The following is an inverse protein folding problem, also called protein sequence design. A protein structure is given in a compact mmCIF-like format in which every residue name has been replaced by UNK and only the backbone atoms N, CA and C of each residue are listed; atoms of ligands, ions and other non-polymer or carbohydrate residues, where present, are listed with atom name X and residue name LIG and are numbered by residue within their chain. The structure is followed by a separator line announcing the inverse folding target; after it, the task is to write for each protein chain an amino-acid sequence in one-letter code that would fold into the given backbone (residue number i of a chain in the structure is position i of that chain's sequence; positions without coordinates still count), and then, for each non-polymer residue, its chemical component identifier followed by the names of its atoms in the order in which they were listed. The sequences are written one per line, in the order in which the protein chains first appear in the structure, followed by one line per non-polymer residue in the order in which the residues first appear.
data_IF_885091823733
#
_entry.id   IF_885091823733
#
_cell.length_a   1.000
_cell.length_b   1.000
_cell.length_c   1.000
_cell.angle_alpha   90.00
_cell.angle_beta   90.00
_cell.angle_gamma   90.00
#
_symmetry.space_group_name_H-M   'P 1'
#
loop_
_entity.id
_entity.type
_entity.pdbx_description
1 polymer ?
#
# COMPACT_ATOMS: atom_id res chain seq x y z
N UNK A 1 4.25 -0.99 -8.80
CA UNK A 1 4.73 -2.43 -8.92
C UNK A 1 2.89 -2.88 -9.77
N UNK A 2 3.50 -2.87 -10.96
CA UNK A 2 1.68 -3.66 -11.74
C UNK A 2 1.45 -4.61 -10.74
N UNK A 3 0.75 -4.97 -10.28
CA UNK A 3 0.11 -6.24 -9.69
C UNK A 3 -0.07 -7.14 -10.97
N UNK A 4 0.53 -7.87 -11.30
CA UNK A 4 0.50 -8.59 -13.11
C UNK A 4 -0.25 -10.21 -12.30
N UNK A 5 -0.94 -10.21 -11.78
CA UNK A 5 -1.87 -10.70 -11.00
C UNK A 5 -3.37 -10.41 -10.38
N UNK A 6 -3.86 -9.11 -11.14
CA UNK A 6 -4.51 -8.44 -10.63
C UNK A 6 -5.97 -8.11 -11.54
N UNK A 7 -7.29 -8.69 -11.61
CA UNK A 7 -8.18 -8.69 -12.35
C UNK A 7 -8.99 -7.70 -11.98
N UNK A 8 -9.21 -6.82 -13.13
CA UNK A 8 -9.64 -5.45 -13.59
C UNK A 8 -11.04 -5.66 -12.95
N UNK A 9 -11.93 -5.25 -11.99
CA UNK A 9 -13.29 -5.20 -11.98
C UNK A 9 -14.54 -4.17 -12.88
N UNK A 10 -13.91 -2.95 -12.77
CA UNK A 10 -14.32 -1.89 -12.79
C UNK A 10 -14.05 -0.40 -12.81
N UNK A 11 -14.72 0.29 -12.90
CA UNK A 11 -14.36 1.87 -12.58
C UNK A 11 -15.10 2.46 -12.02
N UNK A 12 -15.37 2.91 -10.94
CA UNK A 12 -16.10 3.50 -9.50
C UNK A 12 -15.66 4.88 -9.37
N UNK A 13 -16.54 6.02 -9.55
CA UNK A 13 -16.01 7.17 -9.19
C UNK A 13 -15.36 7.88 -9.52
N UNK A 14 -14.50 7.06 -10.64
CA UNK A 14 -13.35 7.48 -10.93
C UNK A 14 -11.86 6.41 -10.64
N UNK A 15 -12.51 5.88 -10.05
CA UNK A 15 -11.25 4.97 -9.22
C UNK A 15 -11.18 3.59 -9.85
N UNK A 16 -10.05 3.08 -10.22
CA UNK A 16 -9.95 1.62 -11.06
C UNK A 16 -10.32 0.69 -9.88
N UNK A 17 -10.82 -0.69 -10.03
CA UNK A 17 -11.15 -1.66 -9.01
C UNK A 17 -10.59 -3.02 -9.40
N UNK A 18 -9.77 -3.30 -8.62
CA UNK A 18 -8.52 -4.73 -8.94
C UNK A 18 -8.75 -5.84 -8.24
N UNK A 19 -8.96 -7.02 -8.00
CA UNK A 19 -8.92 -7.73 -7.36
C UNK A 19 -8.08 -8.88 -7.67
N UNK A 20 -6.90 -8.87 -6.62
CA UNK A 20 -6.21 -10.26 -6.93
C UNK A 20 -6.18 -11.88 -6.77
N UNK A 21 -5.44 -12.29 -7.79
CA UNK A 21 -5.87 -13.82 -7.84
C UNK A 21 -6.16 -14.74 -6.42
N UNK A 22 -5.78 -14.02 -5.45
CA UNK A 22 -5.75 -14.82 -3.85
C UNK A 22 -7.17 -14.56 -3.74
N UNK A 23 -7.73 -14.02 -3.87
CA UNK A 23 -9.15 -13.75 -3.52
C UNK A 23 -10.17 -15.11 -3.65
N UNK A 24 -9.75 -15.49 -5.13
CA UNK A 24 -10.31 -16.58 -5.32
C UNK A 24 -10.52 -17.85 -4.79
N UNK A 25 -8.59 -17.42 -3.83
CA UNK A 25 -8.34 -19.15 -3.05
C UNK A 25 -9.77 -18.95 -1.91
N UNK A 26 -10.09 -17.56 -1.29
CA UNK A 26 -10.89 -17.18 -0.11
C UNK A 26 -12.18 -17.83 -0.64
N UNK A 27 -12.80 -17.20 -2.14
CA UNK A 27 -13.88 -17.71 -2.16
C UNK A 27 -14.33 -19.39 -2.45
N UNK A 28 -13.24 -19.57 -2.71
CA UNK A 28 -13.33 -21.28 -3.15
C UNK A 28 -13.38 -21.90 -1.94
N UNK A 29 -12.39 -21.09 -0.56
CA UNK A 29 -12.56 -22.20 0.77
C UNK A 29 -13.92 -21.86 1.51
N UNK A 30 -14.46 -20.89 1.45
CA UNK A 30 -15.48 -20.29 1.76
C UNK A 30 -16.92 -21.24 1.38
N UNK A 31 -16.61 -21.72 0.34
CA UNK A 31 -17.71 -22.38 -0.60
C UNK A 31 -17.77 -24.02 0.26
N UNK A 32 -16.28 -24.44 0.08
CA UNK A 32 -15.94 -25.67 0.48
C UNK A 32 -16.72 -25.94 2.04
N UNK A 33 -16.29 -24.84 2.63
CA UNK A 33 -16.31 -24.87 4.37
C UNK A 33 -17.75 -25.05 4.67
N UNK A 34 -18.62 -24.07 3.76
CA UNK A 34 -19.73 -24.26 4.02
C UNK A 34 -20.89 -25.16 3.84
N UNK A 35 -20.60 -25.99 2.50
CA UNK A 35 -20.83 -27.04 1.49
C UNK A 35 -20.76 -28.35 3.07
N UNK A 36 -19.23 -28.08 3.29
CA UNK A 36 -18.79 -29.82 4.76
C UNK A 36 -20.09 -29.43 5.51
N UNK A 37 -20.17 -28.16 6.02
CA UNK A 37 -20.77 -28.53 7.27
C UNK A 37 -21.96 -28.61 7.45
N UNK A 38 -23.22 -28.19 5.98
CA UNK A 38 -24.55 -28.51 5.52
C UNK A 38 -24.64 -29.51 4.75
N UNK A 39 -23.75 -30.14 4.04
CA UNK A 39 -24.36 -30.93 2.57
C UNK A 39 -24.96 -30.63 1.99
N UNK A 40 -25.07 -28.80 1.86
CA UNK A 40 -25.80 -28.08 0.58
C UNK A 40 -25.30 -27.61 -0.12
N UNK A 41 -25.37 -27.41 -1.67
CA UNK A 41 -24.56 -26.39 -2.07
C UNK A 41 -25.68 -24.98 -1.68
N UNK A 42 -26.56 -24.30 -1.65
CA UNK A 42 -27.63 -23.60 -1.42
C UNK A 42 -26.61 -22.45 -0.36
N UNK A 43 -26.01 -23.72 0.52
CA UNK A 43 -25.11 -22.59 1.89
C UNK A 43 -23.61 -22.57 1.69
N UNK A 44 -23.59 -23.12 0.46
CA UNK A 44 -22.21 -22.93 0.04
C UNK A 44 -22.09 -21.66 -0.91
N UNK A 45 -23.33 -21.59 -1.60
CA UNK A 45 -23.60 -20.30 -2.52
C UNK A 45 -23.98 -19.46 -1.41
N UNK A 46 -24.69 -19.06 -0.35
CA UNK A 46 -24.45 -17.94 0.45
C UNK A 46 -23.92 -17.84 1.54
N UNK A 47 -22.47 -18.83 1.69
CA UNK A 47 -21.36 -18.27 1.90
C UNK A 47 -21.01 -17.73 1.06
N UNK A 48 -20.60 -17.61 -0.50
CA UNK A 48 -20.19 -17.02 -1.51
C UNK A 48 -20.86 -15.99 -1.71
N UNK A 49 -21.90 -15.47 -1.14
CA UNK A 49 -22.71 -14.26 -1.51
C UNK A 49 -22.46 -13.68 -0.48
N UNK A 50 -22.38 -13.86 0.92
CA UNK A 50 -21.69 -12.99 2.17
C UNK A 50 -20.50 -12.29 2.02
N UNK A 51 -19.40 -13.47 1.62
CA UNK A 51 -18.03 -12.41 1.67
C UNK A 51 -18.01 -11.90 0.14
N UNK A 52 -18.71 -11.44 -0.59
CA UNK A 52 -19.03 -10.73 -2.01
C UNK A 52 -19.77 -9.84 -1.10
N UNK A 53 -21.02 -9.66 -0.24
CA UNK A 53 -21.00 -8.48 0.58
C UNK A 53 -20.32 -7.71 1.52
N UNK A 54 -19.38 -8.97 2.18
CA UNK A 54 -18.58 -7.75 2.96
C UNK A 54 -17.85 -7.63 2.06
N UNK A 55 -16.87 -8.06 1.20
CA UNK A 55 -16.25 -6.88 0.35
C UNK A 55 -16.85 -5.83 -0.15
N UNK A 56 -17.98 -6.02 -0.94
CA UNK A 56 -19.31 -5.03 -1.09
C UNK A 56 -18.95 -3.59 0.05
N UNK A 57 -19.11 -3.88 1.20
CA UNK A 57 -18.64 -3.34 2.79
C UNK A 57 -17.50 -2.77 2.70
N UNK A 58 -16.63 -3.43 2.23
CA UNK A 58 -15.00 -3.00 2.26
C UNK A 58 -14.36 -1.92 1.12
N UNK A 59 -15.30 -2.02 0.24
CA UNK A 59 -14.99 -1.58 -1.19
C UNK A 59 -15.76 0.46 -0.97
N UNK A 60 -17.01 -0.15 -0.33
CA UNK A 60 -17.41 1.19 -0.06
C UNK A 60 -16.92 1.93 1.26
N UNK A 61 -16.60 1.37 2.39
CA UNK A 61 -15.39 1.69 2.96
C UNK A 61 -13.97 2.75 2.49
N UNK A 62 -13.43 2.07 1.51
CA UNK A 62 -12.24 2.83 1.12
C UNK A 62 -12.61 3.49 0.02
N UNK A 63 -13.92 3.69 -0.64
CA UNK A 63 -14.84 4.99 -1.28
C UNK A 63 -14.66 5.87 -0.48
N UNK A 64 -15.10 5.62 0.92
CA UNK A 64 -15.56 6.69 1.58
C UNK A 64 -14.41 7.75 1.81
N UNK A 65 -13.06 6.99 1.92
CA UNK A 65 -11.86 7.61 2.65
C UNK A 65 -11.44 7.99 0.69
N UNK A 66 -11.52 7.50 -0.43
CA UNK A 66 -10.99 7.66 -1.54
C UNK A 66 -11.66 9.29 -1.95
N UNK A 67 -13.23 9.10 -2.26
CA UNK A 67 -14.04 10.36 -2.24
C UNK A 67 -13.69 11.49 -1.27
N UNK A 68 -13.26 11.41 0.10
CA UNK A 68 -13.20 12.21 0.67
C UNK A 68 -11.66 13.26 0.66
N UNK A 69 -10.67 12.26 0.50
CA UNK A 69 -9.57 12.79 0.04
C UNK A 69 -9.62 13.89 -1.48
N UNK A 70 -10.52 13.16 -2.51
CA UNK A 70 -10.66 13.73 -3.48
C UNK A 70 -11.05 15.74 -3.74
N UNK A 71 -11.61 15.78 -2.42
CA UNK A 71 -11.56 17.07 -1.98
C UNK A 71 -10.87 17.88 -1.34
N UNK A 72 -9.72 16.96 -1.33
CA UNK A 72 -8.73 18.01 -0.81
C UNK A 72 -7.50 17.56 -2.14
N UNK A 73 -7.82 17.40 -3.33
CA UNK A 73 -7.02 17.58 -4.52
C UNK A 73 -5.98 16.19 -4.39
N UNK A 74 -6.35 15.45 -3.90
CA UNK A 74 -5.81 13.87 -3.48
C UNK A 74 -6.09 12.98 -4.66
N UNK A 75 -6.03 12.69 -5.42
CA UNK A 75 -6.03 11.30 -6.11
C UNK A 75 -5.99 9.89 -5.83
N UNK A 76 -6.86 9.23 -5.71
CA UNK A 76 -7.20 7.78 -5.32
C UNK A 76 -6.79 7.10 -6.76
N UNK A 77 -5.95 6.26 -7.57
CA UNK A 77 -5.91 5.77 -8.89
C UNK A 77 -7.07 4.21 -9.17
N UNK A 78 -5.96 3.68 -7.84
CA UNK A 78 -6.95 1.97 -7.74
C UNK A 78 -6.95 1.63 -6.68
N UNK A 79 -7.97 0.86 -6.53
CA UNK A 79 -8.42 0.44 -5.37
C UNK A 79 -8.13 -1.59 -5.43
N UNK A 80 -7.15 -2.23 -4.82
CA UNK A 80 -6.98 -3.72 -5.06
C UNK A 80 -7.21 -4.25 -3.67
N UNK A 81 -8.39 -5.40 -3.96
CA UNK A 81 -8.94 -6.17 -2.89
C UNK A 81 -7.97 -7.49 -2.75
N UNK A 82 -7.53 -7.59 -1.82
CA UNK A 82 -6.63 -9.03 -1.28
C UNK A 82 -7.76 -9.83 0.03
N UNK A 83 -7.81 -10.77 0.21
CA UNK A 83 -8.22 -11.54 1.16
C UNK A 83 -8.03 -11.28 2.37
N UNK A 84 -6.87 -10.27 2.80
CA UNK A 84 -6.50 -9.85 4.49
C UNK A 84 -7.64 -8.61 4.19
N UNK A 85 -7.81 -8.09 2.94
CA UNK A 85 -8.61 -6.58 3.26
C UNK A 85 -8.57 -6.44 1.69
N UNK A 86 -9.15 -4.96 1.91
CA UNK A 86 -8.74 -4.14 0.64
C UNK A 86 -7.44 -3.62 0.71
N UNK A 87 -6.74 -3.69 0.00
CA UNK A 87 -5.13 -2.71 0.10
C UNK A 87 -5.95 -1.21 -0.66
N UNK A 88 -6.42 -0.10 -0.69
CA UNK A 88 -7.10 1.13 -1.45
C UNK A 88 -5.49 1.48 -1.82
N UNK A 89 -4.61 1.47 -2.54
CA UNK A 89 -3.70 2.64 -2.79
C UNK A 89 -3.63 3.92 -3.11
N UNK A 90 -4.36 4.31 -2.11
CA UNK A 90 -3.95 5.63 -2.09
C UNK A 90 -2.71 6.19 -1.99
N UNK A 91 -2.54 7.26 -3.37
CA UNK A 91 -1.88 7.78 -3.36
C UNK A 91 -0.68 8.26 -2.56
N UNK A 92 -1.27 8.99 -1.74
CA UNK A 92 -1.22 9.96 -0.52
C UNK A 92 -1.79 10.18 0.24
N UNK A 93 -1.62 10.43 2.14
CA UNK A 93 -2.82 10.79 2.59
C UNK A 93 -2.89 12.34 2.94
N UNK A 94 -3.23 13.37 3.13
CA UNK A 94 -3.29 14.52 3.16
C UNK A 94 -2.50 14.72 4.50
N UNK A 95 -1.42 15.68 4.19
CA UNK A 95 -0.04 16.05 5.09
C UNK A 95 -1.31 17.10 6.39
N UNK A 96 -2.00 18.13 6.00
CA UNK A 96 -2.79 18.89 7.14
C UNK A 96 -3.35 17.73 7.97
N UNK A 97 -3.71 17.86 9.21
CA UNK A 97 -3.76 17.39 10.10
C UNK A 97 -5.40 17.53 10.48
N UNK A 98 -5.88 18.26 10.31
CA UNK A 98 -7.49 18.31 9.51
C UNK A 98 -8.38 17.85 8.97
N UNK A 99 -7.29 17.71 7.97
CA UNK A 99 -7.48 17.00 6.41
C UNK A 99 -7.44 15.23 6.39
N UNK A 100 -6.51 15.40 7.09
CA UNK A 100 -6.13 13.51 7.66
C UNK A 100 -7.14 13.25 8.51
N UNK A 101 -7.52 13.46 9.60
CA UNK A 101 -8.57 12.97 10.40
C UNK A 101 -9.45 12.96 9.70
N UNK A 102 -10.38 13.93 8.69
CA UNK A 102 -11.43 13.67 8.09
C UNK A 102 -11.29 12.45 7.13
N UNK A 103 -10.36 12.35 6.77
CA UNK A 103 -10.26 11.50 5.24
C UNK A 103 -10.41 10.14 6.38
N UNK A 104 -9.61 9.53 7.20
CA UNK A 104 -9.63 8.47 8.26
C UNK A 104 -11.12 8.07 9.03
N UNK A 105 -11.75 9.23 9.02
CA UNK A 105 -12.68 8.92 9.94
C UNK A 105 -14.07 8.67 9.04
N UNK A 106 -14.06 8.59 7.33
CA UNK A 106 -14.56 8.88 6.08
C UNK A 106 -14.65 7.76 6.01
N UNK A 107 -14.01 6.22 5.84
CA UNK A 107 -14.20 4.88 5.86
C UNK A 107 -15.18 3.99 6.73
N UNK A 108 -15.01 4.68 8.47
CA UNK A 108 -15.55 4.40 9.19
C UNK A 108 -17.16 4.42 9.49
N UNK A 109 -17.30 5.75 8.87
CA UNK A 109 -18.36 6.69 9.15
C UNK A 109 -19.34 5.93 8.14
N UNK A 110 -18.68 5.45 6.50
CA UNK A 110 -19.60 4.51 5.71
C UNK A 110 -19.67 3.34 6.32
N UNK A 111 -19.17 2.33 7.20
CA UNK A 111 -19.72 1.51 7.75
C UNK A 111 -20.54 1.46 9.05
N UNK A 112 -20.47 2.73 9.58
CA UNK A 112 -21.49 3.13 10.32
C UNK A 112 -22.85 3.44 9.85
N UNK A 113 -22.83 4.11 8.46
CA UNK A 113 -24.02 4.13 7.52
C UNK A 113 -25.05 3.05 7.03
N UNK A 114 -24.16 1.88 6.75
CA UNK A 114 -24.33 0.81 6.34
C UNK A 114 -25.18 0.00 7.73
N UNK A 115 -24.67 0.03 8.69
CA UNK A 115 -24.38 -0.56 9.95
C UNK A 115 -26.01 -0.10 10.38
N UNK A 116 -26.28 1.35 10.27
CA UNK A 116 -27.59 2.18 10.26
C UNK A 116 -28.79 1.61 9.83
N UNK A 117 -28.44 1.39 8.70
CA UNK A 117 -29.55 1.41 7.35
C UNK A 117 -29.99 -0.18 7.79
N UNK A 118 -29.12 -1.37 8.30
CA UNK A 118 -29.26 -2.68 8.38
C UNK A 118 -30.31 -2.36 9.71
N UNK A 119 -29.31 -1.86 10.55
CA UNK A 119 -30.27 -1.57 12.18
C UNK A 119 -31.68 -1.56 11.78
N UNK A 120 -31.88 -0.55 11.09
CA UNK A 120 -33.43 0.05 11.02
C UNK A 120 -34.11 -1.05 10.15
N UNK A 121 -32.94 -1.64 9.09
CA UNK A 121 -34.07 -2.64 8.70
C UNK A 121 -34.69 -3.90 9.54
N UNK A 122 -33.51 -4.54 10.06
CA UNK A 122 -33.54 -5.90 10.69
C UNK A 122 -34.86 -5.30 11.94
N UNK A 123 -34.76 -4.11 13.29
CA UNK A 123 -35.63 -3.73 13.67
C UNK A 123 -37.21 -4.04 13.31
N UNK A 124 -37.36 -3.81 12.05
CA UNK A 124 -38.68 -3.54 11.35
C UNK A 124 -39.08 -4.60 10.77
N UNK A 125 -38.64 -5.58 10.95
CA UNK A 125 -38.70 -7.46 9.99
C UNK A 125 -38.25 -8.28 11.51
N UNK A 126 -38.54 -7.60 12.49
CA UNK A 126 -38.17 -8.69 13.84
C UNK A 126 -37.44 -9.60 13.69
N UNK A 127 -36.05 -8.75 12.76
CA UNK A 127 -34.86 -9.85 12.17
C UNK A 127 -33.56 -9.36 13.46
N UNK A 128 -34.07 -8.66 14.49
CA UNK A 128 -32.96 -8.43 15.49
C UNK A 128 -32.96 -9.62 16.49
N UNK A 129 -31.65 -10.39 16.78
CA UNK A 129 -31.30 -10.98 17.70
C UNK A 129 -31.52 -10.49 19.27
N UNK A 130 -31.75 -10.74 20.15
CA UNK A 130 -31.17 -10.58 21.74
C UNK A 130 -29.79 -10.79 21.91
N UNK A 131 -29.24 -10.18 22.59
CA UNK A 131 -27.59 -10.72 23.51
C UNK A 131 -28.11 -11.79 24.51
N UNK A 132 -29.17 -12.33 24.70
CA UNK A 132 -29.38 -13.43 25.23
C UNK A 132 -29.36 -14.48 24.31
N UNK A 133 -30.12 -14.43 23.40
CA UNK A 133 -30.17 -15.42 22.13
C UNK A 133 -28.68 -15.85 21.46
N UNK A 134 -27.78 -14.64 21.56
CA UNK A 134 -26.67 -14.91 21.03
C UNK A 134 -25.20 -15.36 22.09
N UNK A 135 -25.57 -15.02 23.65
CA UNK A 135 -24.99 -15.78 24.53
C UNK A 135 -25.56 -17.18 24.66
N UNK A 136 -26.27 -18.21 24.41
CA UNK A 136 -26.65 -19.12 24.41
C UNK A 136 -26.02 -19.70 23.31
N UNK A 137 -26.12 -20.11 22.41
CA UNK A 137 -25.14 -19.69 20.81
C UNK A 137 -24.08 -20.01 21.00
N UNK A 138 -22.78 -21.12 20.16
CA UNK A 138 -21.67 -21.06 19.93
C UNK A 138 -21.38 -20.00 18.90
N UNK A 139 -20.25 -18.97 19.84
CA UNK A 139 -20.07 -17.80 18.92
C UNK A 139 -19.66 -17.90 17.87
N UNK A 140 -19.05 -19.47 17.42
CA UNK A 140 -18.27 -20.14 16.61
C UNK A 140 -19.57 -20.48 15.46
N UNK A 141 -20.89 -20.72 16.03
CA UNK A 141 -21.47 -21.48 15.28
C UNK A 141 -22.46 -20.38 14.72
N UNK A 142 -22.89 -19.34 14.97
CA UNK A 142 -23.14 -18.05 14.48
C UNK A 142 -22.78 -17.95 12.87
N UNK A 143 -21.73 -18.41 12.62
CA UNK A 143 -20.69 -18.18 11.14
C UNK A 143 -21.51 -19.59 10.21
N UNK A 144 -22.09 -20.71 11.29
CA UNK A 144 -22.25 -22.29 10.16
C UNK A 144 -23.33 -22.35 9.24
N UNK A 145 -24.56 -21.79 9.88
CA UNK A 145 -25.74 -21.71 9.23
C UNK A 145 -26.52 -20.68 9.27
N UNK A 146 -26.55 -20.06 7.97
CA UNK A 146 -26.64 -19.07 7.27
C UNK A 146 -28.43 -18.96 6.36
N UNK A 147 -28.95 -18.85 7.52
CA UNK A 147 -30.91 -18.72 6.48
C UNK A 147 -30.74 -17.35 6.67
N UNK A 148 -31.66 -16.96 5.41
CA UNK A 148 -31.90 -15.39 5.47
C UNK A 148 -31.76 -14.55 6.14
N UNK A 149 -32.35 -14.55 7.30
CA UNK A 149 -32.42 -13.73 8.21
C UNK A 149 -30.57 -13.26 9.12
N UNK A 150 -30.08 -14.55 8.99
CA UNK A 150 -29.06 -14.66 9.49
C UNK A 150 -27.89 -13.70 8.47
N UNK A 151 -28.35 -14.10 7.55
CA UNK A 151 -27.36 -13.54 6.73
C UNK A 151 -27.26 -11.86 6.79
N UNK A 152 -28.50 -11.18 6.89
CA UNK A 152 -28.69 -9.81 6.99
C UNK A 152 -27.67 -8.80 8.44
N UNK A 153 -28.03 -9.78 9.70
CA UNK A 153 -27.54 -9.52 10.65
C UNK A 153 -26.57 -10.12 10.90
N UNK A 154 -25.81 -10.73 10.22
CA UNK A 154 -24.43 -10.97 10.45
C UNK A 154 -23.18 -9.99 9.75
N UNK A 155 -24.29 -9.39 8.83
CA UNK A 155 -23.53 -8.21 7.68
C UNK A 155 -23.86 -7.15 8.75
N UNK A 156 -24.59 -7.06 9.35
CA UNK A 156 -24.90 -6.26 10.29
C UNK A 156 -23.89 -6.04 11.61
N UNK A 157 -23.76 -7.28 12.19
CA UNK A 157 -22.67 -7.41 13.29
C UNK A 157 -21.51 -6.79 12.58
N UNK A 158 -20.86 -7.68 11.31
CA UNK A 158 -19.63 -7.52 10.69
C UNK A 158 -19.29 -5.58 10.66
N UNK A 159 -20.58 -5.11 10.12
CA UNK A 159 -19.88 -3.77 10.06
C UNK A 159 -19.97 -2.93 10.84
N UNK A 160 -20.56 -3.85 12.36
CA UNK A 160 -20.44 -2.57 13.33
C UNK A 160 -18.91 -2.98 13.88
N UNK A 161 -18.57 -4.63 13.71
CA UNK A 161 -17.19 -4.62 14.15
C UNK A 161 -15.81 -4.33 13.49
N UNK A 162 -16.17 -3.86 12.17
CA UNK A 162 -14.81 -3.14 11.06
C UNK A 162 -15.68 -1.35 11.74
N UNK A 163 -16.06 -1.26 12.18
CA UNK A 163 -16.60 -0.43 12.35
C UNK A 163 -15.26 -0.02 14.12
N UNK A 164 -15.24 -1.07 14.71
CA UNK A 164 -14.99 -0.81 16.13
C UNK A 164 -13.42 -1.13 15.96
N UNK A 165 -12.79 -2.11 14.69
CA UNK A 165 -11.64 -2.04 14.67
C UNK A 165 -10.75 -1.28 14.26
N UNK A 166 -11.54 -0.68 12.98
CA UNK A 166 -10.86 0.61 12.50
C UNK A 166 -10.73 1.93 13.55
N UNK A 167 -11.24 1.98 14.17
CA UNK A 167 -11.64 2.51 15.49
C UNK A 167 -10.70 2.86 16.58
N UNK A 168 -9.91 1.21 16.38
CA UNK A 168 -8.88 1.40 17.81
C UNK A 168 -7.09 2.31 17.34
N UNK A 169 -7.18 3.03 18.13
CA UNK A 169 -6.24 4.30 18.05
C UNK A 169 -5.19 3.33 18.26
N UNK A 170 -4.52 2.59 17.08
CA UNK A 170 -3.36 2.34 16.53
C UNK A 170 -3.27 2.14 15.20
N UNK A 171 -1.92 1.98 14.67
CA UNK A 171 -1.50 1.40 13.16
C UNK A 171 -1.94 -0.21 13.13
N UNK A 172 -2.13 -0.59 11.79
CA UNK A 172 -2.37 0.27 10.68
C UNK A 172 -3.89 0.73 10.62
N UNK A 173 -4.99 0.49 11.20
CA UNK A 173 -6.14 0.92 11.12
C UNK A 173 -6.42 2.23 11.29
N UNK A 174 -7.24 2.51 10.94
CA UNK A 174 -7.32 4.06 10.77
C UNK A 174 -7.59 4.87 11.85
N UNK A 175 -8.22 4.23 12.80
CA UNK A 175 -8.43 5.18 14.23
C UNK A 175 -6.84 5.34 14.77
N UNK A 176 -5.27 4.90 14.06
CA UNK A 176 -4.30 4.64 14.08
C UNK A 176 -3.63 6.41 13.44
N UNK A 177 -4.45 6.48 12.17
CA UNK A 177 -4.27 7.27 11.51
C UNK A 177 -5.20 8.89 12.14
N UNK A 178 -6.10 8.62 12.52
CA UNK A 178 -7.24 9.78 13.37
C UNK A 178 -6.17 10.48 14.81
N UNK A 179 -5.72 9.01 15.38
CA UNK A 179 -4.67 9.13 16.48
C UNK A 179 -3.57 10.14 15.94
N UNK A 180 -3.23 10.02 15.06
CA UNK A 180 -1.24 10.44 14.38
C UNK A 180 -2.09 12.16 14.03
N UNK A 181 -2.84 12.06 13.43
CA UNK A 181 -3.75 13.49 13.39
C UNK A 181 -3.99 14.21 13.98
N UNK A 182 -4.74 13.73 14.96
CA UNK A 182 -4.53 14.58 16.20
C UNK A 182 -3.50 14.95 17.14
N UNK A 183 -2.53 13.83 17.65
CA UNK A 183 -1.61 14.34 17.97
C UNK A 183 -0.49 15.44 17.16
N UNK A 184 -0.42 15.54 15.75
CA UNK A 184 0.29 15.70 15.15
C UNK A 184 -0.57 17.85 14.86
N UNK A 185 -1.68 18.26 15.54
CA UNK A 185 -1.71 19.38 16.10
C UNK A 185 -0.88 19.93 17.09
N UNK A 186 0.32 19.17 17.67
CA UNK A 186 0.92 19.32 18.58
C UNK A 186 2.32 18.94 19.07
N UNK A 187 2.64 18.03 17.79
CA UNK A 187 3.80 17.93 17.51
C UNK A 187 4.50 17.58 15.84
N UNK A 188 5.78 17.27 15.71
CA UNK A 188 5.76 16.52 14.64
C UNK A 188 5.09 15.35 13.68
N UNK A 189 4.94 15.40 12.97
CA UNK A 189 3.98 14.09 12.13
C UNK A 189 4.78 12.79 12.34
N UNK A 190 6.76 13.26 12.05
CA UNK A 190 7.36 11.61 12.29
C UNK A 190 7.03 10.85 13.81
N UNK A 191 7.15 12.47 14.48
CA UNK A 191 6.47 11.52 16.60
C UNK A 191 5.25 11.33 16.49
N UNK A 192 4.32 11.62 15.97
CA UNK A 192 3.00 11.70 15.86
C UNK A 192 2.40 9.70 15.41
N UNK A 193 3.65 9.43 14.54
CA UNK A 193 3.60 7.99 13.49
C UNK A 193 3.99 7.33 15.05
N UNK A 194 5.46 7.78 14.96
CA UNK A 194 6.15 6.46 15.86
C UNK A 194 5.47 6.13 17.05
N UNK A 195 4.80 7.35 17.78
CA UNK A 195 3.58 6.74 18.91
C UNK A 195 2.73 5.88 18.18
N UNK A 196 1.55 6.39 17.59
CA UNK A 196 0.45 5.38 17.15
C UNK A 196 1.15 4.19 16.65
N UNK A 197 2.09 3.76 15.83
CA UNK A 197 2.99 2.54 15.49
C UNK A 197 3.47 2.07 16.94
N UNK A 198 3.70 2.66 17.72
CA UNK A 198 4.09 1.65 19.12
C UNK A 198 2.91 1.47 19.94
N UNK A 199 1.99 2.05 19.81
CA UNK A 199 0.71 1.65 20.78
C UNK A 199 0.19 0.47 19.75
N UNK A 200 0.37 0.26 18.68
CA UNK A 200 -0.70 -0.82 17.39
C UNK A 200 0.83 -2.00 18.07
N UNK A 201 2.17 -1.62 17.75
CA UNK A 201 3.08 -2.69 18.09
C UNK A 201 2.89 -3.14 19.19
N UNK A 202 2.73 -2.29 20.43
CA UNK A 202 1.83 -3.04 21.92
C UNK A 202 0.92 -4.10 21.73
N UNK A 203 -0.49 -3.39 21.49
CA UNK A 203 -1.19 -3.99 20.74
C UNK A 203 -1.16 -5.45 20.16
N UNK A 204 -0.29 -5.51 19.15
CA UNK A 204 -0.26 -6.84 18.64
C UNK A 204 0.54 -7.74 19.47
N UNK A 205 1.52 -7.23 20.22
CA UNK A 205 2.38 -7.95 21.34
C UNK A 205 1.13 -8.90 22.59
N UNK A 206 0.33 -8.17 22.95
CA UNK A 206 -0.70 -8.60 23.80
C UNK A 206 -2.19 -9.74 23.19
N UNK A 207 -1.86 -9.67 21.88
CA UNK A 207 -2.81 -10.58 21.13
C UNK A 207 -2.31 -11.49 20.76
N UNK A 208 -0.12 -11.20 19.96
CA UNK A 208 -0.08 -12.47 20.16
C UNK A 208 0.13 -13.61 21.54
N UNK A 209 0.16 -12.88 22.19
CA UNK A 209 0.41 -13.67 23.98
C UNK A 209 -0.78 -14.44 24.06
N UNK A 210 -2.30 -13.19 24.04
CA UNK A 210 -3.25 -14.24 24.42
C UNK A 210 -3.85 -15.01 23.26
N UNK A 211 -3.77 -15.27 22.35
CA UNK A 211 -3.67 -15.73 20.54
C UNK A 211 -2.79 -17.38 21.62
N UNK A 212 -1.54 -17.30 21.81
CA UNK A 212 -1.36 -18.35 22.34
C UNK A 212 -1.78 -19.53 22.99
N UNK A 213 -2.67 -18.57 24.29
CA UNK A 213 -3.55 -19.58 25.26
C UNK A 213 -5.03 -19.80 24.66
N UNK A 214 -5.52 -18.76 23.58
CA UNK A 214 -6.97 -18.88 23.54
C UNK A 214 -7.69 -19.01 22.27
N UNK A 215 -6.81 -18.37 21.00
CA UNK A 215 -7.36 -18.81 20.04
C UNK A 215 -6.24 -18.24 18.91
N UNK A 216 -5.35 -19.73 17.87
CA UNK A 216 -4.63 -19.19 17.07
C UNK A 216 -4.10 -18.66 16.07
N UNK A 217 -5.96 -17.65 16.00
CA UNK A 217 -6.16 -17.23 15.00
C UNK A 217 -5.99 -15.44 15.45
N UNK A 218 -5.75 -15.07 16.95
CA UNK A 218 -5.03 -14.16 16.95
C UNK A 218 -3.83 -13.76 17.31
N UNK A 219 -2.71 -14.54 17.24
CA UNK A 219 -1.52 -14.74 16.76
C UNK A 219 -1.03 -13.75 15.48
N UNK A 220 -2.00 -14.65 14.52
CA UNK A 220 -1.74 -14.07 12.91
C UNK A 220 -2.34 -12.83 12.85
N UNK A 221 -3.53 -12.42 13.53
CA UNK A 221 -3.77 -10.53 14.02
C UNK A 221 -2.82 -10.61 14.11
N UNK A 222 -2.38 -10.81 15.23
CA UNK A 222 -1.48 -9.68 16.07
C UNK A 222 -0.09 -9.58 15.15
N UNK A 223 0.44 -10.52 14.45
CA UNK A 223 1.80 -10.61 13.60
C UNK A 223 1.44 -9.37 12.45
N UNK A 224 0.36 -9.48 11.74
CA UNK A 224 -0.45 -8.59 10.90
C UNK A 224 -0.28 -7.02 11.40
N UNK A 225 -1.22 -6.95 12.25
CA UNK A 225 -0.98 -5.78 13.17
C UNK A 225 0.41 -4.84 13.41
N UNK A 226 1.35 -5.95 14.17
CA UNK A 226 3.03 -5.58 13.99
C UNK A 226 3.73 -5.50 13.21
N UNK A 227 3.38 -5.70 12.09
CA UNK A 227 4.16 -5.54 10.39
C UNK A 227 3.54 -4.41 10.01
N UNK A 228 2.07 -4.31 9.85
CA UNK A 228 1.43 -3.06 9.64
C UNK A 228 1.79 -2.17 10.30
N UNK A 229 1.79 -1.66 11.58
CA UNK A 229 2.45 -0.50 12.49
C UNK A 229 4.01 -0.33 12.10
N UNK A 230 4.90 -1.27 12.04
CA UNK A 230 6.20 -0.91 11.74
C UNK A 230 5.87 -0.68 10.41
N UNK A 231 5.41 -1.07 8.75
CA UNK A 231 5.73 -0.73 7.99
C UNK A 231 4.91 0.99 7.71
N UNK A 232 4.12 1.26 8.80
CA UNK A 232 3.85 2.87 8.20
C UNK A 232 5.25 3.61 8.61
N UNK A 233 5.31 3.06 9.92
CA UNK A 233 6.33 3.77 11.05
C UNK A 233 8.01 4.22 9.69
N UNK A 234 7.98 2.87 9.27
CA UNK A 234 9.22 2.86 8.23
C UNK A 234 8.77 3.83 6.66
N UNK A 235 7.47 3.92 6.63
CA UNK A 235 7.00 4.72 5.26
C UNK A 235 7.20 6.21 5.99
N UNK A 236 6.43 6.77 6.60
CA UNK A 236 6.54 8.12 7.17
C UNK A 236 7.95 8.48 7.53
N UNK A 237 8.92 7.51 8.26
CA UNK A 237 10.17 7.73 8.19
C UNK A 237 11.27 8.24 7.16
N UNK A 238 10.98 7.77 5.59
CA UNK A 238 11.48 7.56 5.02
C UNK A 238 10.79 8.84 3.86
N UNK A 239 9.55 8.98 4.07
CA UNK A 239 9.32 10.56 3.50
C UNK A 239 9.17 11.73 4.49
N UNK A 240 9.61 11.61 5.63
CA UNK A 240 9.64 12.78 6.33
C UNK A 240 11.70 12.79 6.07
N UNK A 241 12.56 12.49 5.99
CA UNK A 241 13.75 11.89 5.49
C UNK A 241 13.69 12.39 4.23
N UNK A 242 13.13 12.32 3.07
CA UNK A 242 12.78 13.39 1.78
C UNK A 242 12.09 14.55 1.58
N UNK A 243 11.24 14.77 2.84
CA UNK A 243 10.68 16.26 2.66
C UNK A 243 11.04 17.36 2.38
N UNK A 244 12.28 17.80 2.74
CA UNK A 244 12.82 19.17 2.46
C UNK A 244 13.95 19.01 1.20
N UNK A 245 14.14 18.15 0.54
CA UNK A 245 15.03 17.70 -0.55
C UNK A 245 14.54 17.79 -1.87
N UNK A 246 15.12 18.19 -2.80
CA UNK A 246 14.78 18.24 -4.51
C UNK A 246 16.14 17.61 -4.89
N UNK A 247 15.68 17.12 -6.08
CA UNK A 247 16.54 16.38 -7.05
C UNK A 247 17.92 16.89 -7.04
N UNK A 248 18.13 18.26 -7.12
CA UNK A 248 19.40 18.93 -7.02
C UNK A 248 20.30 18.47 -5.70
N UNK A 249 19.81 18.16 -4.54
CA UNK A 249 20.35 18.02 -3.68
C UNK A 249 21.07 16.37 -3.30
N UNK A 250 20.99 15.67 -3.93
CA UNK A 250 21.13 14.37 -4.77
C UNK A 250 21.32 14.11 -6.28
N UNK A 251 21.93 15.12 -6.41
CA UNK A 251 21.90 14.61 -8.25
C UNK A 251 23.36 14.27 -8.18
N UNK A 252 23.37 13.24 -8.91
CA UNK A 252 24.82 12.90 -9.57
C UNK A 252 25.37 13.32 -10.69
N UNK A 253 26.57 14.07 -10.70
CA UNK A 253 27.54 14.66 -11.60
C UNK A 253 28.32 14.13 -12.22
N UNK A 254 28.52 12.67 -11.75
CA UNK A 254 29.63 12.06 -12.51
C UNK A 254 29.36 10.82 -12.64
N UNK A 255 28.61 10.54 -14.34
CA UNK A 255 27.80 9.85 -14.73
C UNK A 255 28.72 9.15 -16.01
N UNK A 256 28.62 8.11 -16.48
CA UNK A 256 29.13 7.30 -17.55
C UNK A 256 28.49 7.34 -19.26
N UNK A 257 28.79 8.06 -19.95
CA UNK A 257 27.64 7.53 -21.54
C UNK A 257 28.85 6.52 -22.27
N UNK A 258 27.38 6.21 -22.61
CA UNK A 258 27.69 5.20 -24.18
C UNK A 258 27.08 5.22 -25.17
N UNK A 259 27.87 5.08 -26.30
CA UNK A 259 27.10 5.19 -27.57
C UNK A 259 26.34 4.47 -28.11
N UNK A 260 24.72 4.65 -28.76
CA UNK A 260 24.40 3.20 -29.16
C UNK A 260 24.95 2.30 -30.22
N UNK A 261 25.82 2.70 -30.71
CA UNK A 261 26.59 1.73 -31.73
C UNK A 261 27.41 1.05 -31.05
N UNK A 262 28.37 1.31 -29.56
CA UNK A 262 29.26 0.48 -28.63
C UNK A 262 28.67 -0.97 -28.89
N UNK A 263 29.60 -1.82 -28.20
CA UNK A 263 29.35 -3.16 -28.09
C UNK A 263 29.13 -3.35 -26.69
N UNK A 264 28.32 -4.71 -26.59
CA UNK A 264 27.74 -4.71 -25.10
C UNK A 264 29.13 -5.58 -24.25
N UNK A 265 30.48 -5.79 -24.84
CA UNK A 265 31.66 -6.37 -24.19
C UNK A 265 32.26 -4.69 -23.99
N UNK A 266 31.87 -3.43 -24.29
CA UNK A 266 32.56 -2.41 -23.78
C UNK A 266 31.61 -2.07 -22.72
N UNK A 267 30.04 -2.22 -22.57
CA UNK A 267 29.61 -1.88 -21.62
C UNK A 267 29.65 -2.54 -20.68
N UNK A 268 30.26 -4.19 -20.64
CA UNK A 268 30.66 -5.00 -19.93
C UNK A 268 32.01 -4.53 -18.77
N UNK A 269 32.37 -4.44 -19.58
CA UNK A 269 34.16 -3.45 -19.29
C UNK A 269 34.05 -2.20 -18.16
N UNK A 270 32.94 -1.20 -18.97
CA UNK A 270 32.62 0.22 -17.83
C UNK A 270 32.18 -0.18 -16.59
N UNK A 271 31.05 -1.49 -16.95
CA UNK A 271 30.20 -1.72 -15.72
C UNK A 271 30.89 -2.25 -14.67
N UNK A 272 32.56 -3.11 -15.11
CA UNK A 272 33.25 -3.47 -13.99
C UNK A 272 34.35 -2.78 -13.55
N UNK A 273 34.64 -1.93 -14.41
CA UNK A 273 35.57 -0.66 -14.11
C UNK A 273 35.01 0.16 -13.35
N UNK A 274 33.40 0.29 -13.19
CA UNK A 274 32.60 1.24 -12.21
C UNK A 274 31.60 0.62 -11.41
N UNK A 275 31.53 1.91 -10.17
CA UNK A 275 30.01 0.83 -9.58
C UNK A 275 29.06 1.08 -9.89
N UNK A 276 28.89 1.80 -11.20
CA UNK A 276 27.58 2.59 -12.14
C UNK A 276 26.56 1.23 -12.18
N UNK A 277 25.20 1.33 -11.62
CA UNK A 277 23.96 0.46 -12.04
C UNK A 277 23.61 0.79 -13.51
N UNK A 278 23.65 2.11 -13.97
CA UNK A 278 23.09 1.73 -15.48
C UNK A 278 23.94 3.34 -16.27
N UNK A 279 24.07 3.49 -17.40
CA UNK A 279 24.35 4.69 -17.96
C UNK A 279 23.71 5.13 -18.66
N UNK A 280 23.91 6.09 -19.67
CA UNK A 280 22.91 6.69 -20.03
C UNK A 280 23.51 6.61 -21.81
N UNK A 281 22.76 6.62 -22.82
CA UNK A 281 22.96 5.99 -24.04
C UNK A 281 22.78 7.71 -24.65
N UNK A 282 23.51 7.41 -25.68
CA UNK A 282 23.67 9.28 -26.67
C UNK A 282 25.06 9.58 -26.84
N UNK A 283 24.53 10.89 -27.39
CA UNK A 283 25.72 11.23 -28.29
C UNK A 283 25.77 13.29 -28.12
N UNK A 284 26.63 13.75 -27.75
CA UNK A 284 26.47 15.58 -28.02
C UNK A 284 25.24 15.50 -26.54
N UNK A 285 25.10 15.40 -25.56
CA UNK A 285 24.24 15.76 -24.62
C UNK A 285 22.69 15.33 -24.71
N UNK A 286 22.51 14.58 -26.06
CA UNK A 286 21.64 14.20 -26.43
C UNK A 286 21.53 12.71 -25.67
N UNK A 287 20.17 12.33 -24.77
CA UNK A 287 20.36 10.78 -24.50
C UNK A 287 18.78 10.42 -25.38
N UNK A 288 19.67 9.25 -25.92
CA UNK A 288 18.41 8.64 -26.64
C UNK A 288 18.31 7.07 -25.65
N UNK A 289 18.74 6.96 -24.97
CA UNK A 289 18.10 5.90 -24.03
C UNK A 289 18.95 5.86 -22.70
N UNK A 290 18.48 4.75 -21.79
CA UNK A 290 19.13 4.40 -20.90
C UNK A 290 19.68 2.76 -20.95
N UNK A 291 20.49 2.54 -20.30
CA UNK A 291 21.35 1.23 -20.57
C UNK A 291 21.18 0.56 -19.05
N UNK A 292 20.59 0.25 -18.37
CA UNK A 292 20.99 -0.91 -17.04
C UNK A 292 21.65 -2.35 -16.64
N UNK A 293 21.65 -2.42 -15.90
CA UNK A 293 22.83 -3.39 -15.86
C UNK A 293 22.25 -5.03 -16.33
N UNK A 294 21.22 -4.92 -16.08
CA UNK A 294 19.72 -5.97 -16.59
C UNK A 294 19.72 -6.23 -17.85
N UNK A 295 19.46 -4.87 -18.48
CA UNK A 295 19.93 -5.30 -19.71
C UNK A 295 20.85 -5.60 -20.57
N UNK A 296 22.10 -5.49 -20.02
CA UNK A 296 23.13 -5.95 -20.10
C UNK A 296 23.28 -7.01 -20.07
N UNK A 297 23.51 -7.40 -18.79
CA UNK A 297 23.14 -8.85 -18.55
C UNK A 297 22.43 -10.00 -20.17
N UNK A 298 21.15 -9.41 -20.16
CA UNK A 298 20.16 -9.91 -20.86
C UNK A 298 20.87 -10.13 -22.01
N UNK A 299 21.31 -8.97 -22.78
CA UNK A 299 21.90 -8.66 -24.03
C UNK A 299 23.28 -9.75 -24.31
N UNK A 300 23.93 -9.87 -22.84
CA UNK A 300 25.14 -10.52 -23.31
C UNK A 300 24.64 -12.32 -23.79
N UNK A 301 23.28 -12.63 -23.60
CA UNK A 301 22.46 -13.75 -23.36
C UNK A 301 22.11 -14.06 -24.82
N UNK A 302 21.90 -12.79 -25.35
CA UNK A 302 20.66 -12.83 -26.71
C UNK A 302 21.45 -13.00 -27.63
N UNK A 303 22.98 -12.24 -27.17
CA UNK A 303 23.90 -11.43 -28.53
C UNK A 303 25.19 -11.51 -28.26
N UNK A 304 25.45 -12.28 -27.00
CA UNK A 304 26.69 -12.15 -27.13
C UNK A 304 27.74 -10.71 -26.55
N UNK A 305 28.66 -11.03 -26.33
CA UNK A 305 29.55 -9.52 -26.24
C UNK A 305 29.59 -8.39 -27.53
N UNK A 306 29.59 -9.04 -28.91
CA UNK A 306 29.34 -8.60 -29.77
C UNK A 306 28.19 -7.72 -30.35
N UNK A 307 27.16 -7.97 -29.40
CA UNK A 307 25.41 -6.94 -29.51
C UNK A 307 25.98 -5.84 -29.60
N UNK A 308 24.99 -5.18 -30.30
CA UNK A 308 25.00 -3.35 -29.62
C UNK A 308 24.23 -3.09 -28.53
N UNK A 309 25.00 -2.04 -27.83
CA UNK A 309 24.12 -0.74 -27.00
C UNK A 309 22.32 -0.89 -27.66
N UNK A 310 22.66 -0.53 -28.79
CA UNK A 310 21.08 -0.09 -29.37
C UNK A 310 20.17 -0.95 -29.02
N UNK A 311 20.25 -2.23 -28.86
CA UNK A 311 19.12 -3.28 -29.41
C UNK A 311 18.94 -3.70 -28.54
N UNK A 312 19.43 -2.81 -26.83
CA UNK A 312 18.93 -3.76 -25.51
C UNK A 312 18.50 -2.47 -24.80
N UNK A 313 19.02 -1.48 -25.19
CA UNK A 313 18.33 0.09 -24.17
C UNK A 313 17.21 0.31 -24.30
N UNK A 314 17.02 1.07 -22.73
CA UNK A 314 15.75 1.35 -23.11
C UNK A 314 15.73 2.86 -23.55
N UNK A 315 14.60 2.94 -24.52
CA UNK A 315 14.37 4.17 -25.09
C UNK A 315 13.14 4.60 -24.55
N UNK A 316 12.20 4.07 -23.46
CA UNK A 316 11.50 4.94 -22.71
C UNK A 316 12.20 4.93 -21.24
N UNK A 317 12.06 6.06 -20.92
CA UNK A 317 12.64 6.55 -19.19
C UNK A 317 11.87 7.69 -19.11
N UNK A 318 11.77 8.28 -17.72
CA UNK A 318 11.52 8.91 -17.12
C UNK A 318 12.01 10.56 -17.25
N UNK A 319 11.94 11.37 -17.52
CA UNK A 319 12.86 13.07 -18.01
C UNK A 319 12.26 13.32 -16.41
N UNK A 320 13.21 13.68 -15.38
CA UNK A 320 13.05 14.11 -14.24
C UNK A 320 13.53 15.45 -14.27
N UNK A 321 12.70 16.54 -13.68
CA UNK A 321 13.07 18.09 -13.60
C UNK A 321 14.15 18.04 -11.93
N UNK A 322 15.30 19.04 -12.38
CA UNK A 322 15.93 19.18 -11.07
C UNK A 322 15.33 19.90 -9.74
N UNK A 323 14.62 21.04 -10.59
CA UNK A 323 13.73 21.13 -9.08
C UNK A 323 12.11 20.74 -8.53
N UNK A 324 12.32 18.96 -8.82
CA UNK A 324 11.12 18.47 -8.57
C UNK A 324 11.46 17.95 -7.09
N UNK A 325 10.64 17.88 -6.14
CA UNK A 325 10.22 17.24 -4.97
C UNK A 325 11.25 15.57 -4.97
N UNK A 326 11.83 15.54 -3.92
CA UNK A 326 12.78 14.35 -4.19
C UNK A 326 11.78 13.01 -3.29
N UNK A 327 10.71 13.39 -2.50
CA UNK A 327 9.75 12.68 -2.25
C UNK A 327 8.74 12.09 -3.19
N UNK A 328 8.34 13.08 -4.26
CA UNK A 328 7.51 12.56 -4.98
C UNK A 328 8.57 11.76 -6.00
N UNK A 329 9.49 11.75 -6.52
CA UNK A 329 10.65 11.26 -7.27
C UNK A 329 11.11 9.83 -7.03
N UNK A 330 11.27 9.72 -5.59
CA UNK A 330 11.47 8.40 -4.94
C UNK A 330 9.80 7.13 -5.17
N UNK A 331 8.82 8.36 -5.18
CA UNK A 331 7.49 7.47 -5.21
C UNK A 331 7.47 6.81 -6.58
N UNK A 332 7.64 7.66 -8.12
CA UNK A 332 7.33 7.29 -9.08
C UNK A 332 8.69 6.31 -9.08
N UNK A 333 9.69 6.13 -8.98
CA UNK A 333 10.51 5.42 -8.97
C UNK A 333 10.34 3.62 -8.11
N UNK A 334 9.82 4.27 -7.01
CA UNK A 334 9.16 2.94 -6.55
C UNK A 334 7.65 2.43 -6.85
N UNK A 335 6.56 3.28 -7.07
CA UNK A 335 5.69 3.01 -8.67
C UNK A 335 5.77 2.67 -9.66
N UNK A 336 6.35 3.06 -10.53
CA UNK A 336 6.96 2.35 -11.82
C UNK A 336 8.06 1.75 -12.10
N UNK A 337 8.74 1.68 -11.02
CA UNK A 337 9.71 0.80 -11.13
C UNK A 337 10.99 0.78 -11.69
N UNK A 338 11.37 1.89 -11.95
CA UNK A 338 12.72 2.39 -12.91
C UNK A 338 13.70 3.04 -11.87
N UNK A 339 14.92 2.09 -12.02
CA UNK A 339 16.09 2.36 -11.02
C UNK A 339 16.79 3.55 -11.54
N UNK A 340 16.61 3.90 -12.13
CA UNK A 340 17.48 5.50 -13.04
C UNK A 340 17.09 6.46 -13.71
N UNK A 341 17.25 7.16 -13.60
CA UNK A 341 16.75 8.49 -14.81
C UNK A 341 17.21 9.67 -15.25
N UNK A 342 17.52 10.10 -15.67
CA UNK A 342 18.41 11.96 -16.30
C UNK A 342 17.49 12.11 -16.05
N UNK A 343 18.46 13.81 -15.33
CA UNK A 343 18.11 15.18 -14.69
C UNK A 343 18.18 16.20 -15.45
N UNK A 344 16.93 16.81 -15.63
CA UNK A 344 17.25 17.92 -16.64
C UNK A 344 17.40 19.28 -16.19
N UNK A 345 17.54 20.24 -16.23
CA UNK A 345 17.63 21.76 -16.16
C UNK A 345 17.96 22.61 -17.29
N UNK A 346 16.95 23.30 -17.52
CA UNK A 346 16.34 23.96 -18.84
C UNK A 346 16.51 23.64 -20.38
N UNK A 347 16.03 22.11 -20.23
CA UNK A 347 16.73 21.38 -21.43
C UNK A 347 17.72 21.00 -21.77
N UNK A 348 18.61 20.73 -20.82
CA UNK A 348 20.11 20.00 -20.70
C UNK A 348 19.98 19.18 -19.60
N UNK A 349 20.84 18.21 -19.86
CA UNK A 349 20.82 17.02 -18.83
C UNK A 349 21.93 17.91 -17.64
N UNK A 350 21.34 18.04 -16.40
CA UNK A 350 22.42 18.43 -15.38
C UNK A 350 22.92 17.40 -14.71
N UNK A 351 22.41 15.73 -14.61
CA UNK A 351 22.87 14.63 -14.35
C UNK A 351 21.88 13.66 -14.13
N UNK A 352 22.38 12.77 -13.25
CA UNK A 352 21.53 11.51 -13.09
C UNK A 352 20.82 11.23 -11.78
N UNK A 353 20.35 10.37 -11.46
CA UNK A 353 19.61 9.80 -10.31
C UNK A 353 19.20 8.27 -10.43
N UNK A 354 20.02 8.19 -9.65
CA UNK A 354 19.41 6.42 -9.10
C UNK A 354 18.54 6.12 -7.59
N UNK A 355 18.21 4.72 -7.53
CA UNK A 355 17.64 4.67 -6.65
C UNK A 355 18.45 4.24 -5.23
N UNK A 356 19.58 3.90 -5.27
CA UNK A 356 20.60 3.08 -4.72
C UNK A 356 21.12 4.76 -3.82
N UNK A 357 21.48 5.62 -4.57
CA UNK A 357 21.80 7.07 -3.75
C UNK A 357 20.79 7.87 -3.07
N UNK A 358 19.96 7.66 -3.66
CA UNK A 358 18.34 8.51 -2.72
C UNK A 358 18.19 7.42 -1.01
N UNK A 359 18.58 6.14 -1.27
CA UNK A 359 18.72 5.05 -0.27
C UNK A 359 19.73 5.36 0.51
N UNK A 360 20.52 5.29 -0.11
CA UNK A 360 21.86 5.60 0.90
C UNK A 360 21.30 7.71 1.47
N UNK A 361 21.48 8.20 0.48
CA UNK A 361 20.86 9.53 1.53
C UNK A 361 19.71 9.57 2.34
N UNK A 362 18.86 8.81 2.17
CA UNK A 362 17.87 8.36 3.51
C UNK A 362 18.15 7.85 4.58
N UNK A 363 19.38 7.17 4.80
CA UNK A 363 20.10 6.47 5.54
C UNK A 363 20.95 7.48 6.36
N UNK A 364 21.70 8.06 5.50
CA UNK A 364 22.62 9.41 6.32
C UNK A 364 21.99 10.21 6.65
N UNK A 365 20.54 10.63 6.41
CA UNK A 365 19.29 11.59 6.94
C UNK A 365 18.54 11.28 8.32
N UNK A 366 18.46 10.06 8.42
CA UNK A 366 17.86 9.00 9.10
C UNK A 366 19.06 9.18 10.71
N UNK A 367 20.11 8.86 9.93
CA UNK A 367 21.16 8.91 11.08
C UNK A 367 21.05 10.44 12.08
N UNK A 368 21.23 11.67 11.09
CA UNK A 368 21.09 12.97 11.60
C UNK A 368 20.03 13.59 12.02
N UNK A 369 18.72 12.97 11.79
CA UNK A 369 17.80 13.07 12.95
C UNK A 369 17.85 12.54 13.92
N UNK A 370 18.22 10.99 13.81
CA UNK A 370 18.27 10.31 15.58
C UNK A 370 19.51 10.79 16.65
N UNK A 371 20.52 11.77 15.92
CA UNK A 371 21.28 11.96 16.83
C UNK A 371 20.75 13.77 17.45
N UNK A 372 19.84 14.42 16.50
CA UNK A 372 19.09 15.46 16.62
C UNK A 372 18.37 15.58 17.87
N UNK A 373 17.42 14.21 18.13
CA UNK A 373 16.41 14.09 19.00
C UNK A 373 16.96 13.03 19.95
N UNK A 374 18.37 12.66 20.24
CA UNK A 374 18.92 12.69 21.53
C UNK A 374 19.84 13.53 22.38
N UNK A 375 19.72 14.74 21.45
CA UNK A 375 20.10 15.91 22.14
C UNK A 375 19.07 16.65 22.09
N UNK A 376 18.14 16.93 22.14
CA UNK A 376 16.72 18.05 22.08
C UNK A 376 16.57 17.20 23.20
#
# INVERSE_FOLDING_TARGET
MKLTWSLYLGKIAGIKLFVHWTFWILVVWIFIMHYQASNSVSDGLIGVLFIFALFLCVVLHELGHSLTARRFDIQTKNITLLPIGGMASLEMMPEKPRQELLVAAAGPLVNVVIAFILYVYLKSTGGMYTLSELAEGDAAAVGITMSGSDFLFNLYVVNIALVLFNLIPAFPMDGGRMLRALLAYRMDRGKATMIAARIGQFLAIAFVFFGFFNNFWLVFIGLFIFLGAGGEAAYEATRSALGNYRVKDVLITKYSWITPDSSLGHAVQLLLDSQEQAFLVGEDNIVTGVLTRNNIIKGLDQFGKSGHVRDVMLKEFPKLDIETELKEVYRKMTTEGFEFAPVYQNGHIAGVLDRENISEFIMVESANKTNQMRFS
#
